data_IF_963104449035
#
_entry.id   IF_963104449035
#
_cell.length_a   1.000
_cell.length_b   1.000
_cell.length_c   1.000
_cell.angle_alpha   90.00
_cell.angle_beta   90.00
_cell.angle_gamma   90.00
#
_symmetry.space_group_name_H-M   'P 1'
#
loop_
_entity.id
_entity.type
_entity.pdbx_description
1 polymer ?
#
# COMPACT_ATOMS: atom_id res chain seq x y z
N UNK A 1 -24.57 15.53 -32.60
CA UNK A 1 -25.69 16.54 -32.11
C UNK A 1 -27.18 16.67 -32.40
N UNK A 2 -28.12 16.57 -31.70
CA UNK A 2 -29.51 16.26 -31.52
C UNK A 2 -29.96 17.32 -33.18
N UNK A 3 -30.56 16.63 -34.42
CA UNK A 3 -30.98 17.56 -35.26
C UNK A 3 -32.53 18.50 -34.60
N UNK A 4 -32.99 18.58 -33.77
CA UNK A 4 -33.89 19.27 -33.18
C UNK A 4 -33.41 20.79 -33.14
N UNK A 5 -32.27 20.82 -32.25
CA UNK A 5 -31.86 22.48 -32.27
C UNK A 5 -31.08 23.11 -33.35
N UNK A 6 -31.52 21.87 -34.36
CA UNK A 6 -30.63 22.92 -35.75
C UNK A 6 -31.68 23.29 -36.53
N UNK A 7 -32.43 22.71 -36.78
CA UNK A 7 -34.27 23.18 -37.24
C UNK A 7 -34.46 24.34 -36.64
N UNK A 8 -34.47 24.58 -35.21
CA UNK A 8 -34.94 25.88 -34.79
C UNK A 8 -34.09 26.93 -35.56
N UNK A 9 -32.86 26.98 -34.91
CA UNK A 9 -31.62 27.80 -35.52
C UNK A 9 -32.14 28.10 -37.23
N UNK A 10 -32.42 27.72 -38.08
CA UNK A 10 -32.89 27.66 -39.11
C UNK A 10 -34.06 28.64 -39.42
N UNK A 11 -35.07 28.33 -38.60
CA UNK A 11 -36.22 28.67 -38.36
C UNK A 11 -36.33 30.58 -37.85
N UNK A 12 -35.48 30.38 -36.95
CA UNK A 12 -35.39 31.95 -35.96
C UNK A 12 -34.25 32.82 -36.78
N UNK A 13 -33.24 32.18 -38.04
CA UNK A 13 -32.68 33.06 -39.13
C UNK A 13 -33.90 33.53 -39.74
N UNK A 14 -34.78 32.71 -40.34
CA UNK A 14 -35.03 33.42 -41.74
C UNK A 14 -36.48 34.46 -40.86
N UNK A 15 -37.14 34.42 -39.57
CA UNK A 15 -37.75 35.36 -39.11
C UNK A 15 -37.24 37.10 -38.42
N UNK A 16 -35.81 36.84 -38.84
CA UNK A 16 -34.67 38.20 -38.75
C UNK A 16 -34.72 38.18 -37.29
N UNK A 17 -34.85 37.34 -36.40
CA UNK A 17 -34.60 37.63 -35.18
C UNK A 17 -33.99 36.99 -34.15
N UNK A 18 -32.03 37.82 -34.36
CA UNK A 18 -31.20 37.90 -34.43
C UNK A 18 -30.70 37.48 -32.88
N UNK A 19 -31.40 38.46 -32.09
CA UNK A 19 -31.16 38.08 -30.61
C UNK A 19 -31.77 36.87 -30.19
N UNK A 20 -33.16 36.62 -30.72
CA UNK A 20 -33.28 35.03 -29.84
C UNK A 20 -32.18 33.96 -30.63
N UNK A 21 -32.23 34.42 -31.63
CA UNK A 21 -30.83 33.28 -32.08
C UNK A 21 -29.68 32.95 -31.22
N UNK A 22 -29.20 34.02 -30.63
CA UNK A 22 -28.08 34.46 -30.17
C UNK A 22 -27.78 33.69 -28.61
N UNK A 23 -29.31 33.95 -28.06
CA UNK A 23 -29.55 33.36 -26.59
C UNK A 23 -29.55 32.12 -26.26
N UNK A 24 -30.03 31.56 -27.92
CA UNK A 24 -30.36 29.84 -27.99
C UNK A 24 -28.46 29.25 -28.01
N UNK A 25 -27.62 29.88 -29.28
CA UNK A 25 -26.65 29.76 -29.02
C UNK A 25 -25.59 29.54 -28.19
N UNK A 26 -25.68 30.62 -27.56
CA UNK A 26 -25.17 30.51 -25.99
C UNK A 26 -25.67 29.17 -25.25
N UNK A 27 -27.09 29.53 -25.12
CA UNK A 27 -27.51 27.98 -24.17
C UNK A 27 -27.05 26.51 -24.78
N UNK A 28 -26.58 26.38 -26.00
CA UNK A 28 -26.36 25.49 -26.09
C UNK A 28 -24.77 24.40 -25.74
N UNK A 29 -23.65 26.30 -26.06
CA UNK A 29 -22.58 25.94 -25.85
C UNK A 29 -22.42 25.95 -23.99
N UNK A 30 -23.32 26.63 -23.16
CA UNK A 30 -23.35 26.14 -21.82
C UNK A 30 -23.93 24.76 -21.78
N UNK A 31 -24.71 24.49 -22.34
CA UNK A 31 -24.88 22.57 -22.45
C UNK A 31 -24.14 21.57 -22.82
N UNK A 32 -23.00 21.72 -23.87
CA UNK A 32 -21.82 21.65 -23.88
C UNK A 32 -20.80 21.68 -23.05
N UNK A 33 -20.32 22.69 -22.43
CA UNK A 33 -19.58 22.62 -21.38
C UNK A 33 -20.19 22.17 -20.37
N UNK A 34 -21.17 22.05 -19.73
CA UNK A 34 -21.41 21.72 -18.64
C UNK A 34 -21.20 19.92 -18.90
N UNK A 35 -21.29 19.16 -20.15
CA UNK A 35 -21.38 17.70 -20.49
C UNK A 35 -19.54 17.58 -20.51
N UNK A 36 -18.95 18.57 -20.79
CA UNK A 36 -17.51 17.95 -20.63
C UNK A 36 -17.16 18.09 -19.55
N UNK A 37 -17.51 19.32 -18.44
CA UNK A 37 -17.45 19.01 -17.50
C UNK A 37 -17.43 18.42 -16.37
N UNK A 38 -18.74 17.55 -16.95
CA UNK A 38 -18.89 16.54 -15.94
C UNK A 38 -18.42 15.59 -16.09
N UNK A 39 -18.24 14.99 -17.68
CA UNK A 39 -17.18 13.98 -17.87
C UNK A 39 -15.62 13.87 -17.57
N UNK A 40 -14.82 15.22 -17.28
CA UNK A 40 -14.16 15.29 -16.82
C UNK A 40 -13.76 15.19 -15.23
N UNK A 41 -14.92 15.63 -14.65
CA UNK A 41 -14.91 15.46 -13.38
C UNK A 41 -15.24 14.47 -13.37
N UNK A 42 -15.99 12.83 -13.34
CA UNK A 42 -16.35 11.93 -13.74
C UNK A 42 -15.08 10.88 -13.37
N UNK A 43 -13.88 11.53 -14.86
CA UNK A 43 -12.74 10.69 -15.19
C UNK A 43 -11.69 10.80 -13.81
N UNK A 44 -11.52 12.48 -13.56
CA UNK A 44 -10.60 12.68 -12.52
C UNK A 44 -10.96 12.05 -11.58
N UNK A 45 -12.23 11.68 -10.95
CA UNK A 45 -12.63 10.95 -9.76
C UNK A 45 -12.46 9.77 -9.95
N UNK A 46 -12.40 9.25 -11.09
CA UNK A 46 -12.00 7.64 -10.90
C UNK A 46 -10.73 7.62 -11.04
N UNK A 47 -9.95 8.66 -11.66
CA UNK A 47 -8.05 8.57 -11.24
C UNK A 47 -7.93 8.89 -9.80
N UNK A 48 -8.32 9.50 -8.94
CA UNK A 48 -8.08 9.85 -7.82
C UNK A 48 -8.83 8.67 -6.65
N UNK A 49 -9.67 7.95 -6.84
CA UNK A 49 -10.18 6.31 -6.42
C UNK A 49 -8.84 5.26 -6.84
N UNK A 50 -8.18 5.61 -7.86
CA UNK A 50 -7.40 4.61 -8.29
C UNK A 50 -6.01 4.54 -7.81
N UNK A 51 -5.65 6.37 -7.46
CA UNK A 51 -4.56 6.60 -6.66
C UNK A 51 -4.83 6.32 -5.18
N UNK A 52 -5.88 6.36 -4.46
CA UNK A 52 -6.25 5.70 -3.43
C UNK A 52 -5.84 4.29 -2.47
N UNK A 53 -6.68 3.64 -3.79
CA UNK A 53 -6.56 2.22 -3.80
C UNK A 53 -5.51 1.41 -3.61
N UNK A 54 -4.06 2.28 -4.49
CA UNK A 54 -2.61 2.23 -4.56
C UNK A 54 -1.95 2.47 -3.36
N UNK A 55 -2.44 3.69 -2.94
CA UNK A 55 -1.83 3.81 -1.85
C UNK A 55 -2.15 3.38 -0.68
N UNK A 56 -3.61 2.97 0.14
CA UNK A 56 -4.14 1.57 1.21
C UNK A 56 -3.76 0.36 0.77
N UNK A 57 -2.96 -0.27 -0.75
CA UNK A 57 -2.28 -1.44 -1.03
C UNK A 57 -0.93 -1.46 -0.30
N UNK A 58 -0.22 -0.04 -1.12
CA UNK A 58 1.24 0.41 -0.63
C UNK A 58 1.20 -0.05 0.56
N UNK A 59 0.53 0.38 1.80
CA UNK A 59 0.32 1.30 3.28
C UNK A 59 0.66 0.04 3.85
N UNK A 60 -1.03 -1.29 3.26
CA UNK A 60 -1.58 -2.57 3.85
C UNK A 60 -0.15 -3.30 3.55
N UNK A 61 0.97 -3.45 2.38
CA UNK A 61 1.89 -3.89 2.33
C UNK A 61 3.42 -3.64 2.97
N UNK A 62 3.35 -2.14 3.67
CA UNK A 62 4.23 -2.25 4.51
C UNK A 62 3.93 -2.48 5.69
N UNK A 63 2.75 -2.46 6.49
CA UNK A 63 2.32 -2.92 7.60
C UNK A 63 2.47 -4.36 7.71
N UNK A 64 2.76 -4.95 6.84
CA UNK A 64 2.33 -6.91 7.06
C UNK A 64 3.70 -6.78 6.81
N UNK A 65 5.03 -6.37 5.92
CA UNK A 65 5.81 -6.23 6.44
C UNK A 65 6.82 -6.12 7.64
N UNK A 66 6.22 -4.65 8.20
CA UNK A 66 6.81 -4.11 9.64
C UNK A 66 6.13 -5.47 10.63
N UNK A 67 5.35 -5.96 10.48
CA UNK A 67 4.59 -6.90 11.43
C UNK A 67 5.74 -8.63 11.37
N UNK A 68 6.25 -8.59 10.23
CA UNK A 68 6.87 -9.52 10.16
C UNK A 68 8.36 -9.70 10.34
N UNK A 69 8.93 -8.15 10.29
CA UNK A 69 9.99 -8.00 10.70
C UNK A 69 10.20 -7.42 12.44
N UNK A 70 9.11 -7.08 12.62
CA UNK A 70 9.04 -7.17 14.23
C UNK A 70 8.93 -9.06 14.80
N UNK A 71 8.23 -9.80 14.21
CA UNK A 71 8.30 -11.26 14.30
C UNK A 71 10.06 -11.58 14.48
N UNK A 72 10.11 -11.47 13.36
CA UNK A 72 11.91 -11.94 13.27
C UNK A 72 12.74 -11.25 14.37
N UNK A 73 12.94 -10.39 14.65
CA UNK A 73 13.20 -9.44 15.70
C UNK A 73 13.00 -10.34 17.09
N UNK A 74 11.61 -10.83 17.57
CA UNK A 74 10.97 -11.57 18.78
C UNK A 74 12.11 -12.87 18.66
N UNK A 75 11.83 -12.92 17.41
CA UNK A 75 12.73 -14.70 17.16
C UNK A 75 14.18 -14.65 17.42
N UNK A 76 14.77 -13.35 17.40
CA UNK A 76 16.43 -13.20 17.63
C UNK A 76 17.11 -12.68 18.90
N UNK A 77 15.76 -12.27 19.30
CA UNK A 77 15.55 -11.59 21.01
C UNK A 77 15.75 -13.31 21.41
N UNK A 78 14.69 -13.90 21.15
CA UNK A 78 14.77 -15.29 21.88
C UNK A 78 15.74 -16.61 21.63
N UNK A 79 16.20 -15.79 20.38
CA UNK A 79 17.80 -16.67 20.43
C UNK A 79 19.13 -16.31 21.34
N UNK A 80 19.06 -14.91 21.24
CA UNK A 80 20.13 -14.19 21.76
C UNK A 80 20.01 -14.56 23.48
N UNK A 81 18.79 -14.48 23.93
CA UNK A 81 18.47 -14.75 25.52
C UNK A 81 18.82 -16.35 25.96
N UNK A 82 18.60 -17.34 25.05
CA UNK A 82 19.23 -18.67 25.05
C UNK A 82 20.44 -18.92 24.91
N UNK A 83 21.13 -18.14 23.98
CA UNK A 83 22.78 -18.61 24.11
C UNK A 83 23.02 -17.54 25.37
N UNK A 84 22.74 -16.62 25.42
CA UNK A 84 23.76 -16.30 27.08
C UNK A 84 23.12 -16.91 28.18
N UNK A 85 22.29 -17.51 28.18
CA UNK A 85 21.97 -18.32 29.30
C UNK A 85 22.57 -19.84 28.95
N UNK A 86 23.27 -20.03 27.85
CA UNK A 86 24.06 -21.39 27.76
C UNK A 86 25.43 -20.88 28.09
N UNK A 87 25.94 -19.79 27.80
CA UNK A 87 27.06 -19.33 28.18
C UNK A 87 27.10 -19.10 29.58
N UNK A 88 26.56 -18.38 30.28
CA UNK A 88 26.30 -18.57 31.95
C UNK A 88 26.67 -19.54 32.61
N UNK A 89 25.64 -20.85 31.95
CA UNK A 89 25.54 -22.24 32.33
C UNK A 89 27.14 -22.74 32.23
N UNK A 90 28.14 -22.74 30.73
CA UNK A 90 29.38 -22.62 30.68
C UNK A 90 30.43 -22.08 31.42
N UNK A 91 29.79 -20.73 31.64
CA UNK A 91 31.08 -20.46 32.38
C UNK A 91 31.09 -20.47 33.76
N UNK A 92 29.88 -20.76 34.43
CA UNK A 92 29.62 -21.41 35.91
C UNK A 92 30.65 -23.17 35.75
N UNK A 93 30.43 -23.54 35.17
CA UNK A 93 30.83 -24.67 34.83
C UNK A 93 32.44 -24.99 34.79
N UNK A 94 33.17 -23.60 34.14
CA UNK A 94 34.49 -23.59 34.34
C UNK A 94 35.26 -22.76 35.11
N UNK A 95 34.32 -21.76 35.82
CA UNK A 95 34.80 -21.30 37.22
C UNK A 95 35.25 -21.74 38.28
N UNK A 96 34.15 -23.05 38.25
CA UNK A 96 34.09 -23.94 39.50
C UNK A 96 34.68 -25.54 39.23
N UNK A 97 35.45 -25.14 37.90
CA UNK A 97 36.18 -26.22 37.88
C UNK A 97 35.62 -28.06 38.17
N UNK A 98 34.09 -27.77 36.81
CA UNK A 98 33.14 -28.60 37.69
C UNK A 98 33.40 -30.00 36.11
N UNK A 99 33.24 -31.34 36.60
CA UNK A 99 33.68 -32.22 35.28
C UNK A 99 32.92 -31.91 34.18
N UNK A 100 33.37 -31.88 33.35
CA UNK A 100 32.35 -32.42 31.85
C UNK A 100 31.20 -33.51 31.78
N UNK A 101 30.26 -33.12 31.22
CA UNK A 101 28.91 -34.08 30.90
C UNK A 101 28.32 -34.02 29.84
N UNK A 102 27.34 -34.66 29.61
CA UNK A 102 26.87 -34.36 28.04
C UNK A 102 25.90 -33.68 27.74
N UNK A 103 25.79 -32.83 28.72
CA UNK A 103 24.45 -32.12 28.74
C UNK A 103 25.13 -30.47 28.34
N UNK A 104 26.71 -30.54 28.45
CA UNK A 104 27.55 -28.80 28.14
C UNK A 104 27.38 -29.12 26.75
N UNK A 105 27.78 -30.01 26.04
CA UNK A 105 27.48 -30.58 24.42
C UNK A 105 26.36 -29.50 23.83
N UNK A 106 25.48 -29.38 24.46
CA UNK A 106 23.87 -29.03 23.86
C UNK A 106 24.04 -27.28 23.82
N UNK A 107 24.71 -27.20 24.96
CA UNK A 107 25.54 -26.00 25.58
C UNK A 107 25.81 -25.01 25.01
N UNK A 108 27.18 -25.73 24.52
CA UNK A 108 28.02 -25.13 23.39
C UNK A 108 27.67 -25.20 22.16
N UNK A 109 26.39 -26.04 21.64
CA UNK A 109 25.70 -26.28 19.92
C UNK A 109 25.08 -24.52 20.46
N UNK A 110 24.22 -24.21 21.18
CA UNK A 110 23.65 -23.75 21.73
C UNK A 110 24.15 -22.12 21.63
N UNK A 111 25.33 -22.08 22.31
CA UNK A 111 26.14 -20.50 22.48
C UNK A 111 26.82 -20.37 21.34
N UNK A 112 27.29 -21.69 20.25
CA UNK A 112 27.84 -21.35 18.93
C UNK A 112 27.08 -21.25 17.51
N UNK A 113 25.90 -21.37 17.63
CA UNK A 113 24.87 -21.78 16.70
C UNK A 113 24.73 -19.80 16.08
N UNK A 114 24.63 -20.11 14.44
CA UNK A 114 24.10 -18.76 13.94
C UNK A 114 22.45 -18.48 14.30
N UNK A 115 22.09 -17.35 14.29
CA UNK A 115 21.14 -17.12 14.02
C UNK A 115 20.21 -17.25 12.94
N UNK A 116 19.24 -18.11 12.50
CA UNK A 116 18.88 -18.50 10.62
C UNK A 116 17.76 -18.11 11.12
N UNK A 117 16.98 -16.85 10.74
CA UNK A 117 15.29 -16.55 11.12
C UNK A 117 14.64 -17.74 10.16
N UNK A 118 13.30 -17.95 11.09
CA UNK A 118 12.38 -18.81 10.25
C UNK A 118 11.77 -18.56 8.87
N UNK A 119 12.00 -17.35 8.30
CA UNK A 119 11.74 -16.92 7.34
C UNK A 119 12.68 -17.06 6.39
N UNK A 120 13.85 -17.52 6.53
CA UNK A 120 14.95 -17.73 5.55
C UNK A 120 14.95 -19.01 5.36
N UNK A 121 14.40 -20.29 5.54
CA UNK A 121 14.27 -21.16 5.71
C UNK A 121 12.89 -21.57 4.48
N UNK A 122 12.38 -20.56 3.68
CA UNK A 122 11.33 -20.79 2.79
C UNK A 122 11.82 -20.41 1.08
N UNK A 123 13.04 -21.36 0.64
CA UNK A 123 13.00 -21.12 -0.57
C UNK A 123 13.77 -22.62 -1.14
#
# INVERSE_FOLDING_TARGET
MIKFFRNIRQKLLAENKFSRYLVYAIGEIFLVVIGILIALQINNWNADRHLLQKEIDILKAFDQQSQSDLAVFDECLNFYAESERAIDVILYHLENNLPYNDSLNELFFISTRIFVGSGMARN
#
